data_IF_090772304566
#
_entry.id   IF_090772304566
#
_cell.length_a   1.000
_cell.length_b   1.000
_cell.length_c   1.000
_cell.angle_alpha   90.00
_cell.angle_beta   90.00
_cell.angle_gamma   90.00
#
_symmetry.space_group_name_H-M   'P 1'
#
loop_
_entity.id
_entity.type
_entity.pdbx_description
1 polymer ?
#
# COMPACT_ATOMS: atom_id res chain seq x y z
N UNK A 1 10.65 9.10 -17.44
CA UNK A 1 9.35 9.83 -16.81
C UNK A 1 9.00 9.47 -15.28
N UNK A 2 9.41 10.38 -14.58
CA UNK A 2 10.13 10.50 -13.07
C UNK A 2 8.04 10.34 -12.17
N UNK A 3 7.59 9.10 -12.04
CA UNK A 3 6.26 9.53 -10.94
C UNK A 3 6.31 9.57 -9.85
N UNK A 4 6.85 10.92 -9.45
CA UNK A 4 7.74 11.76 -8.39
C UNK A 4 6.46 11.94 -7.20
N UNK A 5 4.88 12.00 -7.82
CA UNK A 5 3.74 12.53 -7.26
C UNK A 5 2.70 11.74 -7.17
N UNK A 6 2.82 10.53 -6.95
CA UNK A 6 1.75 9.55 -6.50
C UNK A 6 1.79 10.00 -4.89
N UNK A 7 1.36 10.57 -4.16
CA UNK A 7 1.35 10.29 -2.70
C UNK A 7 0.38 9.09 -2.46
N UNK A 8 0.80 8.10 -2.73
CA UNK A 8 -0.13 6.88 -2.10
C UNK A 8 -0.05 6.87 -0.57
N UNK A 9 -0.95 6.12 -0.13
CA UNK A 9 -1.19 5.64 1.48
C UNK A 9 0.02 4.96 2.15
N UNK A 10 -0.41 4.50 2.98
CA UNK A 10 1.03 4.02 3.54
C UNK A 10 0.77 2.29 4.09
N UNK A 11 -0.46 1.81 3.61
CA UNK A 11 -1.04 0.54 3.34
C UNK A 11 0.11 0.58 1.26
N UNK A 12 -0.35 0.57 0.54
CA UNK A 12 0.17 0.87 -0.93
C UNK A 12 1.65 1.41 -0.53
N UNK A 13 1.74 1.95 -0.45
CA UNK A 13 3.69 2.31 0.03
C UNK A 13 4.53 1.56 0.66
N UNK A 14 3.71 0.97 1.67
CA UNK A 14 4.45 -0.44 2.33
C UNK A 14 4.36 -1.29 1.82
N UNK A 15 3.77 -1.80 1.00
CA UNK A 15 3.34 -3.03 -0.22
C UNK A 15 4.24 -2.93 -1.58
N UNK A 16 4.23 -1.71 -1.81
CA UNK A 16 5.06 -1.33 -2.97
C UNK A 16 6.73 -1.81 -2.93
N UNK A 17 7.06 -0.83 -1.28
CA UNK A 17 8.44 -0.74 -0.87
C UNK A 17 9.15 -2.02 -0.09
N UNK A 18 8.08 -3.03 0.11
CA UNK A 18 8.22 -4.56 0.14
C UNK A 18 8.50 -5.17 -1.14
N UNK A 19 7.81 -5.24 -2.00
CA UNK A 19 8.13 -5.78 -2.96
C UNK A 19 9.73 -4.80 -4.10
N UNK A 20 9.93 -3.90 -3.87
CA UNK A 20 11.41 -3.22 -4.42
C UNK A 20 12.68 -3.41 -3.31
N UNK A 21 12.49 -4.01 -2.53
CA UNK A 21 13.49 -4.40 -1.48
C UNK A 21 14.26 -2.82 -1.55
N UNK A 22 13.84 -1.98 -1.51
CA UNK A 22 14.64 -0.34 -0.94
C UNK A 22 14.28 -0.56 0.84
N UNK A 23 15.60 0.55 1.07
CA UNK A 23 15.53 0.67 2.40
C UNK A 23 14.45 1.37 3.16
N UNK A 24 13.58 0.34 4.02
CA UNK A 24 12.24 1.23 4.91
C UNK A 24 12.67 2.33 5.21
N UNK A 25 12.81 3.24 4.69
CA UNK A 25 12.60 4.99 4.93
C UNK A 25 11.06 4.96 5.93
N UNK A 26 11.56 5.75 7.13
CA UNK A 26 9.44 5.85 7.79
C UNK A 26 9.02 5.70 7.65
N UNK A 27 7.86 5.43 6.86
CA UNK A 27 6.48 4.95 5.58
C UNK A 27 5.27 5.80 6.52
N UNK A 28 5.33 5.38 8.31
CA UNK A 28 4.63 5.42 9.16
C UNK A 28 5.05 7.19 9.75
N UNK A 29 3.90 7.37 10.77
CA UNK A 29 3.86 8.81 11.45
C UNK A 29 4.42 9.78 10.82
N UNK A 30 4.24 10.36 9.68
CA UNK A 30 5.30 11.41 8.84
C UNK A 30 4.66 12.97 9.49
N UNK A 31 4.96 13.30 9.94
CA UNK A 31 4.73 14.91 10.17
C UNK A 31 4.08 14.93 9.22
N UNK A 32 2.71 16.14 9.22
CA UNK A 32 2.08 16.55 7.92
C UNK A 32 2.85 17.79 7.92
N UNK A 33 3.05 18.07 6.01
CA UNK A 33 3.81 19.20 5.62
C UNK A 33 2.76 20.84 5.48
N UNK A 34 1.26 20.12 5.48
CA UNK A 34 0.36 21.33 5.41
C UNK A 34 -1.22 20.52 5.00
N UNK A 35 -2.18 21.74 4.99
CA UNK A 35 -3.76 21.00 5.34
C UNK A 35 -4.05 20.01 4.12
N UNK A 36 -3.55 19.72 2.87
CA UNK A 36 -3.76 19.84 1.86
C UNK A 36 -2.77 18.15 2.19
N UNK A 37 -1.93 18.04 2.56
CA UNK A 37 -1.47 16.45 2.87
C UNK A 37 -2.37 15.68 4.26
N UNK A 38 -3.14 16.33 4.91
CA UNK A 38 -3.74 15.45 5.85
C UNK A 38 -5.37 15.19 4.71
N UNK A 39 -5.83 15.95 4.06
CA UNK A 39 -7.08 15.57 3.00
C UNK A 39 -6.63 14.34 2.25
N UNK A 40 -5.24 14.96 1.43
CA UNK A 40 -4.68 13.22 0.40
C UNK A 40 -4.90 12.32 1.54
N UNK A 41 -4.25 12.31 2.97
CA UNK A 41 -4.03 10.94 3.89
C UNK A 41 -5.19 10.62 3.94
N UNK A 42 -5.93 11.47 4.11
CA UNK A 42 -7.59 11.16 4.52
C UNK A 42 -8.40 9.96 3.43
N UNK A 43 -8.35 10.69 2.20
CA UNK A 43 -8.80 9.86 1.24
C UNK A 43 -7.74 8.96 0.46
N UNK A 44 -6.78 8.53 0.78
CA UNK A 44 -5.78 7.63 0.82
C UNK A 44 -5.97 6.41 1.50
N UNK A 45 -7.12 6.71 2.96
CA UNK A 45 -7.83 5.25 3.64
C UNK A 45 -9.03 4.52 2.18
N UNK A 46 -9.63 5.05 1.62
CA UNK A 46 -10.49 4.70 0.75
C UNK A 46 -9.78 4.70 -0.87
N UNK A 47 -8.82 5.56 -1.23
CA UNK A 47 -8.13 4.72 -2.54
C UNK A 47 -7.12 3.41 -2.50
N UNK A 48 -6.59 3.56 -1.54
CA UNK A 48 -5.63 2.31 -1.56
C UNK A 48 -6.56 1.04 -1.43
N UNK A 49 -7.70 0.93 -0.79
CA UNK A 49 -8.75 -0.51 -0.87
C UNK A 49 -9.06 -0.44 -2.68
N UNK A 50 -9.34 0.85 -3.07
CA UNK A 50 -9.84 0.25 -4.34
C UNK A 50 -8.81 -0.36 -5.25
N UNK A 51 -7.53 0.25 -5.40
CA UNK A 51 -6.34 -0.65 -5.73
C UNK A 51 -6.11 -1.94 -5.39
N UNK A 52 -5.88 -2.23 -3.89
CA UNK A 52 -6.09 -3.59 -3.59
C UNK A 52 -6.92 -4.51 -4.25
N UNK A 53 -8.70 -3.90 -4.47
CA UNK A 53 -9.61 -4.57 -5.11
C UNK A 53 -9.25 -4.76 -6.53
N UNK A 54 -8.98 -3.89 -7.04
CA UNK A 54 -8.53 -4.05 -8.98
C UNK A 54 -7.18 -5.17 -8.65
N UNK A 55 -6.28 -5.41 -7.88
CA UNK A 55 -5.48 -6.00 -8.08
C UNK A 55 -5.84 -7.27 -7.69
N UNK A 56 -6.74 -7.46 -6.72
CA UNK A 56 -7.40 -9.01 -6.31
C UNK A 56 -8.23 -9.63 -7.65
N UNK A 57 -8.95 -8.69 -8.31
CA UNK A 57 -9.90 -8.97 -9.23
C UNK A 57 -9.25 -9.06 -10.23
N UNK A 58 -7.98 -8.60 -10.38
CA UNK A 58 -7.17 -9.18 -11.73
C UNK A 58 -6.31 -10.50 -11.47
N UNK A 59 -6.13 -10.91 -10.30
CA UNK A 59 -4.72 -11.91 -10.22
C UNK A 59 -6.14 -13.35 -9.83
N UNK A 60 -7.48 -12.90 -9.39
CA UNK A 60 -8.41 -13.59 -9.64
C UNK A 60 -8.80 -14.19 -11.20
N UNK A 61 -9.12 -12.79 -12.09
CA UNK A 61 -9.30 -13.76 -13.55
C UNK A 61 -7.98 -14.47 -14.04
N UNK A 62 -6.92 -14.06 -13.48
CA UNK A 62 -6.03 -14.98 -13.93
C UNK A 62 -6.16 -15.93 -13.78
N UNK A 63 -6.10 -16.47 -12.37
CA UNK A 63 -6.43 -17.54 -11.71
C UNK A 63 -7.02 -18.48 -12.55
N UNK A 64 -8.37 -17.72 -12.66
CA UNK A 64 -9.81 -18.41 -13.36
C UNK A 64 -9.18 -18.46 -15.12
N UNK A 65 -8.41 -17.79 -15.44
CA UNK A 65 -8.16 -18.45 -17.01
C UNK A 65 -7.01 -19.41 -17.56
N UNK A 66 -5.78 -19.15 -16.49
CA UNK A 66 -5.37 -20.30 -16.43
C UNK A 66 -5.95 -21.86 -15.53
N UNK A 67 -6.65 -21.91 -14.40
CA UNK A 67 -7.36 -23.02 -14.92
C UNK A 67 -8.53 -23.42 -15.90
N UNK A 68 -8.67 -22.75 -16.60
CA UNK A 68 -9.58 -23.23 -18.07
C UNK A 68 -8.47 -23.69 -18.35
N UNK A 69 -7.47 -23.03 -18.69
CA UNK A 69 -6.22 -23.30 -19.88
C UNK A 69 -6.37 -24.68 -19.33
N UNK A 70 -5.55 -25.40 -18.11
CA UNK A 70 -5.57 -26.27 -17.65
C UNK A 70 -6.41 -27.51 -18.09
N UNK A 71 -7.85 -27.19 -17.72
CA UNK A 71 -9.18 -27.94 -18.01
C UNK A 71 -8.63 -28.32 -19.58
N UNK A 72 -8.57 -27.10 -20.29
CA UNK A 72 -8.38 -27.44 -21.95
C UNK A 72 -6.95 -28.42 -22.24
N UNK A 73 -6.12 -28.18 -21.70
CA UNK A 73 -5.05 -29.00 -22.11
C UNK A 73 -5.31 -30.51 -21.19
N UNK A 74 -6.22 -30.66 -20.57
CA UNK A 74 -6.21 -32.13 -19.89
C UNK A 74 -7.29 -32.79 -20.92
N UNK A 75 -7.88 -31.84 -21.49
CA UNK A 75 -8.85 -32.43 -22.47
C UNK A 75 -8.05 -33.02 -23.99
N UNK A 76 -6.63 -32.29 -24.08
CA UNK A 76 -5.94 -32.54 -25.23
C UNK A 76 -4.73 -33.69 -24.78
N UNK A 77 -5.16 -34.36 -23.58
CA UNK A 77 -4.24 -34.94 -22.71
C UNK A 77 -2.39 -34.99 -23.27
N UNK A 78 -2.86 -33.24 -22.68
CA UNK A 78 -1.12 -32.64 -22.61
C UNK A 78 -1.21 -32.27 -20.86
N UNK A 79 -0.96 -33.42 -20.34
CA UNK A 79 -0.89 -33.42 -18.84
C UNK A 79 0.93 -32.38 -17.96
N UNK A 80 1.44 -32.32 -18.79
CA UNK A 80 2.31 -31.52 -18.71
C UNK A 80 2.36 -30.13 -18.40
N UNK A 81 1.98 -29.66 -19.99
CA UNK A 81 0.76 -28.24 -19.67
C UNK A 81 -0.26 -28.28 -18.94
N UNK A 82 -0.90 -29.04 -18.64
CA UNK A 82 -2.22 -28.89 -17.67
C UNK A 82 -1.62 -29.17 -15.78
N UNK A 83 -0.62 -29.21 -15.68
CA UNK A 83 -0.37 -29.41 -14.46
C UNK A 83 0.61 -27.82 -14.45
N UNK A 84 1.08 -27.66 -15.69
CA UNK A 84 1.68 -26.37 -15.42
C UNK A 84 0.85 -25.04 -15.18
N UNK A 85 -0.30 -24.86 -15.93
CA UNK A 85 -1.33 -24.22 -15.55
C UNK A 85 -1.99 -24.09 -14.38
N UNK A 86 -1.97 -24.94 -13.69
CA UNK A 86 -2.55 -25.46 -12.22
C UNK A 86 -1.47 -24.75 -11.62
N UNK A 87 -0.07 -24.48 -11.57
CA UNK A 87 0.71 -24.36 -10.36
C UNK A 87 0.25 -22.71 -10.90
N UNK A 88 0.08 -22.07 -12.02
CA UNK A 88 -0.21 -20.79 -12.64
C UNK A 88 -0.81 -20.07 -11.70
N UNK A 89 -2.44 -20.75 -11.88
CA UNK A 89 -3.87 -20.50 -11.44
C UNK A 89 -3.56 -20.49 -9.96
N UNK A 90 -2.72 -21.42 -8.86
CA UNK A 90 -2.54 -21.53 -7.50
C UNK A 90 -1.99 -20.60 -7.41
N UNK A 91 -0.70 -20.09 -7.72
CA UNK A 91 0.48 -18.64 -7.30
C UNK A 91 -0.40 -17.45 -7.83
N UNK A 92 -1.10 -17.50 -9.09
CA UNK A 92 -2.24 -16.27 -8.90
C UNK A 92 -3.10 -15.86 -7.77
N UNK A 93 -4.16 -17.09 -7.55
CA UNK A 93 -4.98 -17.39 -6.22
C UNK A 93 -3.72 -16.82 -5.03
N UNK A 94 -2.74 -17.41 -4.92
CA UNK A 94 -2.12 -16.78 -3.42
C UNK A 94 -1.77 -14.95 -3.84
N UNK A 95 -1.31 -15.10 -4.76
CA UNK A 95 -1.21 -13.28 -4.77
C UNK A 95 -2.77 -13.03 -4.60
N UNK A 96 -4.07 -12.80 -4.95
CA UNK A 96 -5.13 -12.38 -4.83
C UNK A 96 -5.59 -12.69 -3.32
N UNK A 97 -5.55 -13.60 -2.52
CA UNK A 97 -5.09 -13.87 -1.42
C UNK A 97 -4.45 -12.81 -0.10
N UNK A 98 -3.38 -12.20 -0.59
CA UNK A 98 -2.67 -11.61 -0.13
C UNK A 98 -3.09 -9.93 -0.44
N UNK A 99 -3.83 -9.89 -1.62
CA UNK A 99 -3.91 -8.39 -2.08
C UNK A 99 -5.58 -8.61 -0.90
N UNK A 100 -5.95 -9.52 -1.09
CA UNK A 100 -7.49 -9.52 -0.21
C UNK A 100 -7.16 -9.07 1.04
N UNK A 101 -6.32 -9.55 1.50
CA UNK A 101 -6.24 -8.85 3.07
C UNK A 101 -5.55 -7.87 3.39
N UNK A 102 -5.11 -7.21 2.00
CA UNK A 102 -4.88 -5.36 2.03
C UNK A 102 -5.79 -4.78 1.98
N UNK A 103 -6.88 -5.54 1.40
CA UNK A 103 -8.39 -4.39 1.38
C UNK A 103 -8.57 -4.67 2.46
N UNK A 104 -8.87 -5.12 3.50
CA UNK A 104 -9.56 -4.95 4.77
C UNK A 104 -8.42 -4.61 5.85
N UNK A 105 -7.11 -5.03 5.48
CA UNK A 105 -6.00 -4.01 6.47
C UNK A 105 -5.52 -2.66 6.36
N UNK A 106 -5.92 -2.39 5.08
CA UNK A 106 -5.49 -0.85 4.79
C UNK A 106 -6.28 -0.01 5.17
N UNK A 107 -7.70 0.25 5.44
CA UNK A 107 -8.08 0.99 6.21
C UNK A 107 -7.20 1.71 7.27
N UNK A 108 -7.74 0.09 8.05
CA UNK A 108 -6.90 0.45 9.47
C UNK A 108 -5.11 0.91 9.71
N UNK A 109 -4.67 0.20 8.76
CA UNK A 109 -3.27 0.90 8.71
C UNK A 109 -3.18 2.48 8.34
N UNK A 110 -4.01 2.75 7.45
CA UNK A 110 -3.72 4.48 7.06
C UNK A 110 -4.50 5.14 8.04
N UNK A 111 -5.37 4.52 8.46
CA UNK A 111 -6.04 5.36 10.13
C UNK A 111 -5.04 5.64 10.63
N UNK A 112 -4.30 4.82 11.72
CA UNK A 112 -3.81 4.61 11.99
C UNK A 112 -2.14 5.02 11.72
N UNK A 113 -1.63 5.69 10.69
CA UNK A 113 -1.03 6.15 10.12
C UNK A 113 -1.26 7.86 10.39
N UNK A 114 -2.45 7.71 9.88
CA UNK A 114 -3.35 9.42 10.10
C UNK A 114 -3.23 9.96 11.28
N UNK A 115 -3.52 9.21 12.27
CA UNK A 115 -3.67 9.50 13.89
C UNK A 115 -2.55 10.03 14.39
N UNK A 116 -1.56 9.22 14.37
CA UNK A 116 0.03 9.06 14.64
C UNK A 116 0.98 10.21 13.83
N UNK A 117 0.57 10.30 12.67
CA UNK A 117 1.30 11.86 11.62
C UNK A 117 0.24 12.80 12.20
N UNK A 118 -0.94 13.24 12.92
CA UNK A 118 -1.49 14.04 13.30
C UNK A 118 -0.41 14.15 14.54
N UNK A 119 -0.83 13.28 15.49
CA UNK A 119 0.11 13.76 16.84
C UNK A 119 1.73 14.23 16.62
N UNK A 120 2.71 13.58 15.96
CA UNK A 120 3.88 13.97 15.56
C UNK A 120 4.03 15.42 14.75
N UNK A 121 2.79 15.64 14.33
CA UNK A 121 2.90 17.52 13.48
C UNK A 121 2.48 18.32 15.01
N UNK A 122 2.19 18.00 16.18
CA UNK A 122 1.36 18.92 17.25
C UNK A 122 2.82 18.86 18.10
N UNK A 123 3.70 17.80 18.04
CA UNK A 123 4.98 17.66 19.21
C UNK A 123 6.38 18.63 18.04
N UNK A 124 5.71 18.30 16.73
CA UNK A 124 6.89 19.05 16.24
C UNK A 124 6.57 20.56 16.65
N UNK A 125 5.51 21.19 16.26
CA UNK A 125 5.44 22.60 16.69
C UNK A 125 5.20 22.94 17.91
N UNK A 126 5.00 22.62 18.83
CA UNK A 126 5.77 22.78 20.12
C UNK A 126 7.24 22.81 20.19
N UNK A 127 8.01 22.23 19.28
CA UNK A 127 9.06 22.23 19.68
C UNK A 127 9.64 23.38 18.71
N UNK A 128 8.99 23.67 17.65
CA UNK A 128 9.43 24.99 16.86
C UNK A 128 9.12 25.87 17.44
N UNK A 129 8.12 26.29 18.52
CA UNK A 129 7.92 27.36 19.47
C UNK A 129 8.93 27.79 20.23
N UNK A 130 9.07 26.29 21.09
CA UNK A 130 10.23 26.50 22.02
C UNK A 130 11.45 27.01 22.12
N UNK A 131 12.20 26.24 20.80
CA UNK A 131 13.13 26.90 20.07
C UNK A 131 12.89 28.39 19.64
N UNK A 132 11.98 28.75 19.02
CA UNK A 132 11.99 30.16 18.99
C UNK A 132 11.89 30.98 20.34
N UNK A 133 10.99 30.43 21.47
CA UNK A 133 10.92 31.30 22.36
C UNK A 133 12.35 31.61 23.20
N UNK A 134 13.70 30.46 23.21
CA UNK A 134 14.45 30.17 23.72
C UNK A 134 15.72 30.74 23.09
N UNK A 135 15.38 31.26 21.39
CA UNK A 135 16.12 32.06 20.94
C UNK A 135 16.10 33.39 20.79
N UNK A 136 14.93 34.20 20.97
CA UNK A 136 14.10 35.75 21.11
C UNK A 136 14.76 36.00 23.09
N UNK A 137 14.74 35.08 23.53
CA UNK A 137 15.38 35.29 24.94
C UNK A 137 16.65 35.32 25.00
N UNK A 138 17.57 34.85 24.13
CA UNK A 138 19.43 34.93 24.18
C UNK A 138 19.45 35.96 23.56
N UNK A 139 19.07 36.57 23.14
CA UNK A 139 18.65 38.15 22.30
C UNK A 139 18.24 39.07 22.72
N UNK A 140 17.52 39.50 23.88
CA UNK A 140 16.86 40.33 24.33
C UNK A 140 18.17 40.84 25.76
#
# INVERSE_FOLDING_TARGET
>A
MKLKHIIMGTSLRATLTWSDNEPLRPVFFKPYKSPSDVFFRTTSIGTDSLFFTVGTAYYALVAGFEFLKSIANLITLDFIAAKENIVDARDALIGALILFVGVIASPFINLVDLIGGGVTSLMQNEEEEEQLEATLANNS
#
